data_IF_518184128141
#
_entry.id   IF_518184128141
#
_cell.length_a   1.000
_cell.length_b   1.000
_cell.length_c   1.000
_cell.angle_alpha   90.00
_cell.angle_beta   90.00
_cell.angle_gamma   90.00
#
_symmetry.space_group_name_H-M   'P 1'
#
loop_
_entity.id
_entity.type
_entity.pdbx_description
1 polymer ?
#
# COMPACT_ATOMS: atom_id res chain seq x y z
N UNK A 1 3.03 12.66 -9.71
CA UNK A 1 3.07 11.49 -9.42
C UNK A 1 1.95 11.32 -8.35
N UNK A 2 1.35 9.74 -8.65
CA UNK A 2 0.89 9.55 -7.31
C UNK A 2 0.99 9.28 -5.98
N UNK A 3 2.06 9.27 -5.95
CA UNK A 3 2.64 8.06 -4.44
C UNK A 3 2.98 9.60 -3.56
N UNK A 4 3.35 11.06 -3.91
CA UNK A 4 3.49 11.91 -2.98
C UNK A 4 2.42 12.37 -1.80
N UNK A 5 1.47 12.33 -2.26
CA UNK A 5 0.13 12.16 -0.88
C UNK A 5 0.11 10.86 -0.50
N UNK A 6 0.33 10.10 -0.71
CA UNK A 6 0.33 8.94 0.04
C UNK A 6 1.55 8.76 0.92
N UNK A 7 2.79 9.06 0.63
CA UNK A 7 3.94 9.09 1.32
C UNK A 7 3.63 10.53 2.16
N UNK A 8 3.62 11.05 2.14
CA UNK A 8 2.70 12.34 3.20
C UNK A 8 1.84 11.73 4.14
N UNK A 9 0.70 11.23 3.76
CA UNK A 9 -0.21 10.79 4.40
C UNK A 9 0.57 9.96 5.53
N UNK A 10 1.23 8.85 4.93
CA UNK A 10 1.42 7.80 5.79
C UNK A 10 2.38 8.31 6.82
N UNK A 11 3.23 9.05 6.17
CA UNK A 11 4.93 9.57 7.21
C UNK A 11 3.88 10.55 8.20
N UNK A 12 2.81 11.08 7.75
CA UNK A 12 1.89 12.16 9.30
C UNK A 12 1.26 11.22 10.40
N UNK A 13 1.04 9.99 9.98
CA UNK A 13 -0.03 9.11 10.67
C UNK A 13 1.00 8.31 11.93
N UNK A 14 2.42 8.54 11.87
CA UNK A 14 3.44 7.73 12.82
C UNK A 14 2.75 6.65 13.23
N UNK A 15 2.52 5.88 12.39
CA UNK A 15 2.19 4.60 12.75
C UNK A 15 3.21 3.57 11.89
N UNK A 16 4.17 4.11 11.15
CA UNK A 16 5.23 3.31 10.91
C UNK A 16 6.84 3.54 11.36
N UNK A 17 7.55 3.15 11.17
CA UNK A 17 8.95 3.30 11.75
C UNK A 17 9.43 3.79 10.44
N UNK A 18 8.78 2.77 9.14
CA UNK A 18 9.89 3.73 8.23
C UNK A 18 8.47 3.80 7.31
N UNK A 19 8.59 4.65 6.32
CA UNK A 19 7.76 5.24 4.59
C UNK A 19 8.87 5.59 3.58
N UNK A 20 9.35 4.33 2.72
CA UNK A 20 10.28 4.92 1.41
C UNK A 20 9.16 4.46 -0.19
N UNK A 21 9.79 4.84 -0.88
CA UNK A 21 9.27 4.24 -2.20
C UNK A 21 10.37 3.17 -2.99
N UNK A 22 9.59 2.04 -3.10
CA UNK A 22 10.59 1.05 -3.74
C UNK A 22 10.32 0.83 -4.83
N UNK A 23 10.65 1.22 -6.03
CA UNK A 23 10.71 1.61 -7.67
C UNK A 23 9.21 2.09 -7.64
N UNK A 24 8.00 1.40 -8.25
CA UNK A 24 7.10 1.69 -8.16
C UNK A 24 5.92 1.49 -7.14
N UNK A 25 5.98 1.08 -5.74
CA UNK A 25 5.22 1.13 -4.50
C UNK A 25 5.88 1.58 -3.71
N UNK A 26 4.63 2.00 -2.74
CA UNK A 26 4.95 2.96 -1.28
C UNK A 26 4.96 1.58 -0.03
N UNK A 27 6.61 1.33 0.48
CA UNK A 27 6.41 0.55 1.75
C UNK A 27 6.29 1.30 2.34
N UNK A 28 5.48 1.02 3.85
CA UNK A 28 5.61 1.36 5.03
C UNK A 28 5.83 0.18 6.16
N UNK A 29 6.65 0.26 6.71
CA UNK A 29 7.25 -0.84 7.64
C UNK A 29 6.55 -0.46 8.81
N UNK A 30 6.04 -1.49 9.38
CA UNK A 30 5.43 -1.47 10.92
C UNK A 30 6.73 -2.39 11.50
N UNK A 31 7.36 -2.99 11.25
CA UNK A 31 8.50 -3.77 11.62
C UNK A 31 9.64 -3.98 10.31
N UNK A 32 10.91 -4.89 11.19
CA UNK A 32 12.05 -5.08 10.02
C UNK A 32 11.17 -6.59 8.80
N UNK A 33 10.01 -7.22 9.88
CA UNK A 33 9.07 -8.54 8.81
C UNK A 33 8.04 -7.85 8.62
N UNK A 34 7.32 -7.26 9.39
CA UNK A 34 6.13 -6.49 9.00
C UNK A 34 5.91 -5.37 8.06
N UNK A 35 4.81 -5.29 6.81
CA UNK A 35 4.82 -3.95 6.58
C UNK A 35 3.59 -3.98 5.61
N UNK A 36 3.37 -2.49 5.28
CA UNK A 36 1.99 -2.16 4.39
C UNK A 36 2.55 -2.04 3.05
N UNK A 37 2.43 -2.27 1.87
CA UNK A 37 3.07 -2.18 0.21
C UNK A 37 1.90 -1.49 -0.23
N UNK A 38 2.25 -1.03 -0.91
CA UNK A 38 0.66 -0.01 -1.75
C UNK A 38 1.61 0.61 -2.96
N UNK A 39 0.46 0.33 -3.91
CA UNK A 39 0.69 0.29 -5.69
C UNK A 39 -0.40 0.97 -6.05
N UNK A 40 -0.16 1.72 -7.33
CA UNK A 40 -1.18 2.47 -8.01
C UNK A 40 -1.11 1.98 -9.30
N UNK A 41 -2.10 1.61 -9.82
CA UNK A 41 -2.24 1.42 -11.22
C UNK A 41 -2.32 2.05 -11.98
N UNK A 42 -1.90 2.93 -13.01
CA UNK A 42 -2.33 3.86 -13.38
C UNK A 42 -3.13 3.98 -14.65
N UNK A 43 -3.13 2.55 -15.08
CA UNK A 43 -4.41 2.01 -16.39
C UNK A 43 -5.60 1.88 -15.93
N UNK A 44 -6.06 1.36 -14.72
CA UNK A 44 -7.22 1.31 -13.96
C UNK A 44 -7.87 2.65 -13.00
N UNK A 45 -6.20 3.12 -12.84
CA UNK A 45 -6.64 4.60 -11.99
C UNK A 45 -7.03 4.03 -10.37
N UNK A 46 -6.53 2.67 -9.97
CA UNK A 46 -6.68 2.33 -8.85
C UNK A 46 -6.20 2.07 -8.00
N UNK A 47 -5.90 1.83 -6.57
CA UNK A 47 -4.71 1.49 -5.92
C UNK A 47 -4.97 -0.21 -5.06
N UNK A 48 -3.78 -0.59 -4.98
CA UNK A 48 -3.92 -2.12 -4.36
C UNK A 48 -2.85 -1.96 -3.32
N UNK A 49 -3.45 -2.24 -2.09
CA UNK A 49 -2.36 -2.50 -1.22
C UNK A 49 -2.40 -3.92 -0.06
N UNK A 50 -1.52 -4.37 0.38
CA UNK A 50 -1.06 -5.27 1.05
C UNK A 50 -0.54 -5.29 2.14
N UNK A 51 -0.87 -6.09 3.46
CA UNK A 51 -0.14 -6.16 4.69
C UNK A 51 0.79 -7.11 4.19
N UNK A 52 1.80 -7.45 4.69
CA UNK A 52 3.19 -8.56 4.56
C UNK A 52 3.59 -8.93 5.37
N UNK A 53 3.14 -10.30 5.86
CA UNK A 53 4.31 -10.51 7.03
C UNK A 53 5.62 -11.56 6.81
N UNK A 54 6.55 -11.44 6.73
CA UNK A 54 8.00 -12.09 6.42
C UNK A 54 7.92 -13.47 6.98
N UNK A 55 7.50 -12.91 8.49
CA UNK A 55 7.76 -14.78 9.59
C UNK A 55 6.59 -15.19 9.63
N UNK A 56 5.83 -15.47 8.59
CA UNK A 56 4.81 -16.24 7.99
C UNK A 56 5.60 -17.65 7.66
N UNK A 57 4.77 -18.62 8.35
CA UNK A 57 5.92 -20.10 7.76
C UNK A 57 5.59 -20.78 6.61
N UNK A 58 4.41 -20.33 5.84
CA UNK A 58 4.31 -20.36 4.58
C UNK A 58 4.35 -19.37 3.85
N UNK A 59 5.05 -19.35 2.88
CA UNK A 59 5.58 -18.23 1.88
C UNK A 59 4.42 -17.66 0.54
N UNK A 60 3.36 -18.92 0.68
CA UNK A 60 2.32 -18.40 0.22
C UNK A 60 1.59 -17.21 1.17
N UNK A 61 1.35 -17.34 2.08
CA UNK A 61 0.61 -16.44 3.21
C UNK A 61 1.17 -15.30 3.95
N UNK A 62 2.41 -14.89 3.27
CA UNK A 62 2.94 -13.86 3.80
C UNK A 62 2.36 -12.53 3.68
N UNK A 63 1.16 -12.28 2.66
CA UNK A 63 0.21 -11.50 2.51
C UNK A 63 -0.89 -11.58 3.44
N UNK A 64 -0.93 -10.98 4.36
CA UNK A 64 -2.17 -11.03 5.55
C UNK A 64 -3.41 -10.66 5.05
N UNK A 65 -3.53 -9.41 4.74
CA UNK A 65 -4.56 -8.60 4.44
C UNK A 65 -3.83 -8.26 2.83
N UNK A 66 -5.23 -7.67 1.72
CA UNK A 66 -5.08 -7.12 1.07
C UNK A 66 -5.92 -6.65 0.40
N UNK A 67 -6.21 -5.69 -0.35
CA UNK A 67 -7.52 -4.59 -0.92
C UNK A 67 -7.24 -4.71 -2.47
N UNK A 68 -7.31 -5.14 -4.04
CA UNK A 68 -6.95 -5.19 -4.88
C UNK A 68 -7.66 -4.76 -5.43
N UNK A 69 -7.43 -3.38 -6.39
CA UNK A 69 -8.33 -2.72 -6.91
C UNK A 69 -9.74 -1.64 -6.30
N UNK A 70 -8.95 -1.01 -5.08
CA UNK A 70 -9.37 -0.39 -4.36
C UNK A 70 -9.57 1.05 -4.69
N UNK A 71 -11.05 1.50 -5.18
CA UNK A 71 -11.03 2.22 -5.39
C UNK A 71 -10.49 3.75 -5.38
N UNK A 72 -9.88 4.62 -6.18
CA UNK A 72 -9.46 5.75 -5.83
C UNK A 72 -10.35 6.71 -5.29
N UNK A 73 -10.42 7.08 -3.87
CA UNK A 73 -10.96 8.32 -3.48
C UNK A 73 -10.96 9.57 -3.88
N UNK A 74 -10.01 10.07 -5.12
CA UNK A 74 -10.23 11.10 -5.64
C UNK A 74 -11.27 11.18 -6.83
N UNK A 75 -11.26 9.82 -7.70
CA UNK A 75 -12.00 9.79 -8.79
C UNK A 75 -13.51 9.68 -8.59
N UNK A 76 -14.43 10.38 -8.98
CA UNK A 76 -15.74 10.48 -8.55
C UNK A 76 -16.39 9.14 -8.93
N UNK A 77 -17.17 8.45 -8.31
CA UNK A 77 -17.81 7.01 -8.57
C UNK A 77 -18.59 7.18 -9.71
N UNK A 78 -18.12 5.90 -10.82
CA UNK A 78 -19.12 5.86 -11.92
C UNK A 78 -20.68 5.69 -11.54
N UNK A 79 -21.17 7.03 -11.97
CA UNK A 79 -22.60 7.32 -12.22
C UNK A 79 -23.29 6.05 -12.77
N UNK A 80 -23.88 5.10 -11.71
CA UNK A 80 -25.31 3.82 -12.35
C UNK A 80 -26.37 4.56 -12.87
#
# INVERSE_FOLDING_TARGET
>A
MWYGPVLKSLRSSSLFVEVSLIGAKVRASLSETLFLDIHFDPTTGSYSYALVDLTSPYSGDKRILGWDDCPNPAKPEPKR
#
